data_IF_280313676593
#
_entry.id   IF_280313676593
#
_cell.length_a   1.000
_cell.length_b   1.000
_cell.length_c   1.000
_cell.angle_alpha   90.00
_cell.angle_beta   90.00
_cell.angle_gamma   90.00
#
_symmetry.space_group_name_H-M   'P 1'
#
loop_
_entity.id
_entity.type
_entity.pdbx_description
1 polymer ?
#
# COMPACT_ATOMS: atom_id res chain seq x y z
N UNK A 1 20.29 -57.63 -22.89
CA UNK A 1 19.21 -56.24 -23.20
C UNK A 1 18.59 -55.38 -22.15
N UNK A 2 18.38 -55.29 -21.20
CA UNK A 2 17.66 -54.64 -20.12
C UNK A 2 18.28 -53.96 -18.86
N UNK A 3 18.97 -53.23 -18.94
CA UNK A 3 19.87 -52.40 -18.15
C UNK A 3 19.86 -50.94 -18.29
N UNK A 4 19.93 -51.12 -19.97
CA UNK A 4 20.67 -49.27 -20.45
C UNK A 4 19.06 -48.41 -20.08
N UNK A 5 18.26 -48.26 -19.68
CA UNK A 5 17.13 -47.45 -20.01
C UNK A 5 16.50 -46.56 -18.47
N UNK A 6 17.21 -46.91 -17.61
CA UNK A 6 17.22 -46.47 -16.64
C UNK A 6 17.69 -45.39 -15.98
N UNK A 7 19.15 -45.36 -16.55
CA UNK A 7 20.15 -43.99 -16.23
C UNK A 7 19.95 -42.52 -16.95
N UNK A 8 18.51 -42.21 -18.11
CA UNK A 8 18.64 -41.30 -18.69
C UNK A 8 16.89 -40.80 -18.51
N UNK A 9 16.56 -40.76 -16.51
CA UNK A 9 15.47 -39.87 -16.48
C UNK A 9 15.98 -39.86 -15.22
N UNK A 10 17.35 -39.24 -14.88
CA UNK A 10 17.67 -38.68 -13.46
C UNK A 10 18.67 -37.34 -14.14
N UNK A 11 18.01 -35.91 -14.63
CA UNK A 11 18.67 -35.10 -14.36
C UNK A 11 18.51 -34.05 -15.35
N UNK A 12 17.20 -33.41 -15.08
CA UNK A 12 16.96 -32.05 -15.78
C UNK A 12 15.62 -31.32 -14.46
N UNK A 13 16.26 -31.17 -13.33
CA UNK A 13 15.70 -29.94 -12.54
C UNK A 13 16.27 -28.76 -12.94
N UNK A 14 16.00 -27.86 -13.88
CA UNK A 14 16.38 -27.04 -14.98
C UNK A 14 15.58 -25.73 -13.35
N UNK A 15 16.47 -25.32 -12.37
CA UNK A 15 15.90 -24.58 -11.39
C UNK A 15 16.02 -23.21 -12.23
N UNK A 16 14.96 -23.07 -12.46
CA UNK A 16 14.58 -21.36 -13.31
C UNK A 16 14.31 -20.28 -12.04
N UNK A 17 16.09 -20.20 -11.74
CA UNK A 17 15.76 -18.72 -11.17
C UNK A 17 14.79 -17.72 -11.75
N UNK A 18 13.70 -18.01 -11.04
CA UNK A 18 12.79 -16.56 -11.12
C UNK A 18 13.41 -15.36 -10.53
N UNK A 19 14.12 -14.54 -10.95
CA UNK A 19 14.53 -13.27 -9.96
C UNK A 19 13.35 -12.28 -9.76
N UNK A 20 12.97 -12.30 -8.44
CA UNK A 20 12.01 -11.58 -7.99
C UNK A 20 12.85 -10.40 -8.00
N UNK A 21 11.88 -8.92 -8.45
CA UNK A 21 11.73 -7.52 -8.81
C UNK A 21 10.97 -6.98 -7.55
N UNK A 22 11.40 -6.09 -7.45
CA UNK A 22 10.41 -5.23 -6.39
C UNK A 22 9.97 -3.92 -7.33
N UNK A 23 8.81 -3.01 -6.67
CA UNK A 23 8.33 -2.31 -6.63
C UNK A 23 8.42 -0.79 -5.66
N UNK A 24 9.11 0.02 -6.45
CA UNK A 24 9.62 1.07 -5.50
C UNK A 24 8.55 2.33 -5.97
N UNK A 25 7.58 2.71 -5.05
CA UNK A 25 6.59 4.18 -5.67
C UNK A 25 7.45 4.93 -4.70
N UNK A 26 8.12 6.19 -5.17
CA UNK A 26 8.57 6.97 -4.44
C UNK A 26 7.41 8.26 -4.27
N UNK A 27 7.50 8.84 -2.96
CA UNK A 27 6.84 10.02 -2.52
C UNK A 27 7.29 11.32 -1.77
N UNK A 28 8.46 11.45 -2.65
CA UNK A 28 8.99 12.67 -3.29
C UNK A 28 8.31 13.83 -4.24
N UNK A 29 8.82 14.52 -4.83
CA UNK A 29 8.38 15.38 -5.80
C UNK A 29 8.30 14.94 -7.25
N UNK A 30 9.26 13.90 -7.57
CA UNK A 30 8.87 13.16 -8.78
C UNK A 30 7.68 12.14 -9.23
N UNK A 31 7.07 12.10 -7.33
CA UNK A 31 5.79 11.43 -8.15
C UNK A 31 4.63 12.36 -8.75
N UNK A 32 3.89 11.73 -9.45
CA UNK A 32 2.72 12.47 -10.37
C UNK A 32 1.60 12.09 -9.70
N UNK A 33 1.14 10.87 -9.07
CA UNK A 33 0.01 10.97 -8.09
C UNK A 33 0.06 10.63 -6.78
N UNK A 34 0.39 11.20 -5.89
CA UNK A 34 0.48 11.07 -4.22
C UNK A 34 -0.92 10.18 -3.79
N UNK A 35 -1.77 10.79 -4.23
CA UNK A 35 -3.03 10.14 -3.72
C UNK A 35 -3.64 9.10 -4.34
N UNK A 36 -3.50 8.94 -5.36
CA UNK A 36 -3.49 7.74 -5.91
C UNK A 36 -2.35 6.44 -5.59
N UNK A 37 -1.35 6.82 -4.85
CA UNK A 37 -0.35 5.93 -4.74
C UNK A 37 -0.42 5.88 -3.23
N UNK A 38 -1.35 6.24 -2.30
CA UNK A 38 -1.93 5.87 -0.83
C UNK A 38 -2.97 5.09 -1.42
N UNK A 39 -3.91 5.13 -2.14
CA UNK A 39 -4.81 4.80 -2.53
C UNK A 39 -4.77 3.30 -2.80
N UNK A 40 -3.42 3.44 -3.90
CA UNK A 40 -2.90 2.00 -4.18
C UNK A 40 -2.12 0.84 -3.11
N UNK A 41 -1.75 1.55 -2.13
CA UNK A 41 -0.73 1.11 -1.21
C UNK A 41 -2.07 0.18 -0.55
N UNK A 42 -3.13 1.13 -0.14
CA UNK A 42 -4.31 0.72 0.96
C UNK A 42 -4.89 -0.44 -0.02
N UNK A 43 -4.89 -0.82 -1.34
CA UNK A 43 -5.71 -1.59 -2.35
C UNK A 43 -4.97 -2.94 -2.00
N UNK A 44 -3.32 -2.77 -1.92
CA UNK A 44 -2.47 -3.98 -1.71
C UNK A 44 -2.71 -4.45 -0.44
N UNK A 45 -2.76 -3.77 0.41
CA UNK A 45 -3.23 -4.37 1.84
C UNK A 45 -4.85 -4.66 2.48
N UNK A 46 -5.16 -4.41 1.84
CA UNK A 46 -6.50 -4.86 1.47
C UNK A 46 -7.11 -6.43 0.90
N UNK A 47 -5.70 -6.38 0.30
CA UNK A 47 -5.77 -7.60 -0.82
C UNK A 47 -4.54 -8.88 0.09
N UNK A 48 -4.21 -8.59 1.44
CA UNK A 48 -3.71 -8.92 2.24
C UNK A 48 -2.26 -9.19 1.64
N UNK A 49 -2.40 -8.44 0.63
CA UNK A 49 -0.09 -8.28 0.64
C UNK A 49 0.73 -6.92 1.43
N UNK A 50 1.60 -7.29 1.57
CA UNK A 50 2.39 -6.87 2.41
C UNK A 50 2.87 -6.19 2.20
N UNK A 51 3.65 -4.57 2.33
CA UNK A 51 4.11 -3.12 2.02
C UNK A 51 4.92 -2.82 2.85
N UNK A 52 6.15 -2.57 2.68
CA UNK A 52 7.25 -2.15 3.21
C UNK A 52 7.29 -0.64 3.43
N UNK A 53 6.74 0.63 4.33
CA UNK A 53 7.12 2.10 4.20
C UNK A 53 8.30 2.30 4.59
N UNK A 54 8.88 2.84 3.74
CA UNK A 54 10.26 3.48 3.72
C UNK A 54 10.35 4.79 4.44
N UNK A 55 9.99 4.70 5.93
CA UNK A 55 10.06 6.14 6.39
C UNK A 55 11.32 7.14 5.92
N UNK A 56 10.96 8.52 6.03
CA UNK A 56 11.93 9.57 5.39
C UNK A 56 12.94 9.06 4.44
N UNK A 57 12.52 7.90 3.46
CA UNK A 57 13.14 7.75 1.96
C UNK A 57 12.52 7.94 1.21
N UNK A 58 12.84 9.24 0.21
CA UNK A 58 12.20 9.77 -0.87
C UNK A 58 10.83 10.24 -0.14
N UNK A 59 10.46 10.60 0.74
CA UNK A 59 9.02 11.31 0.91
C UNK A 59 8.23 10.30 1.78
N UNK A 60 8.66 9.05 2.24
CA UNK A 60 7.93 7.74 2.67
C UNK A 60 7.29 7.20 2.04
N UNK A 61 8.67 6.15 0.95
CA UNK A 61 7.83 5.79 -0.13
C UNK A 61 7.74 4.59 0.10
N UNK A 62 6.93 3.59 -0.61
CA UNK A 62 6.51 2.15 -0.48
C UNK A 62 7.02 1.15 -1.57
N UNK A 63 7.53 0.34 -0.77
CA UNK A 63 8.33 -0.69 -1.61
C UNK A 63 7.17 -2.08 -1.67
N UNK A 64 7.25 -2.85 -2.95
CA UNK A 64 6.53 -4.04 -2.71
C UNK A 64 6.54 -4.81 -3.70
N UNK A 65 6.55 -6.08 -3.48
CA UNK A 65 6.91 -7.04 -4.30
C UNK A 65 6.02 -6.93 -5.71
N UNK A 66 7.04 -7.30 -6.36
CA UNK A 66 6.84 -6.57 -7.93
C UNK A 66 5.05 -8.03 -8.53
N UNK A 67 4.46 -7.75 -9.19
CA UNK A 67 3.57 -8.06 -10.03
C UNK A 67 3.07 -7.52 -11.39
N UNK A 68 2.45 -8.38 -12.09
CA UNK A 68 2.13 -7.83 -13.21
C UNK A 68 1.20 -7.25 -13.04
N UNK A 69 0.36 -6.93 -12.23
CA UNK A 69 -1.18 -6.38 -11.98
C UNK A 69 -0.75 -5.57 -11.22
N UNK A 70 0.21 -5.11 -9.95
CA UNK A 70 0.76 -3.74 -9.65
C UNK A 70 1.19 -2.74 -10.55
N UNK A 71 1.97 -3.43 -11.70
CA UNK A 71 2.40 -2.25 -12.82
C UNK A 71 1.39 -2.08 -13.57
N UNK A 72 0.55 -2.88 -13.68
CA UNK A 72 -0.77 -1.94 -14.49
C UNK A 72 -1.65 -1.35 -13.72
N UNK A 73 -1.42 -1.56 -12.52
CA UNK A 73 -2.58 -0.65 -11.74
C UNK A 73 -1.93 0.94 -11.85
N UNK A 74 -0.36 0.56 -11.26
CA UNK A 74 0.33 1.89 -11.33
C UNK A 74 0.49 2.67 -13.05
N UNK A 75 0.28 2.09 -13.92
CA UNK A 75 0.01 2.97 -15.20
C UNK A 75 -0.98 3.54 -15.22
N UNK A 76 -2.36 2.72 -15.21
CA UNK A 76 -3.41 3.41 -14.92
C UNK A 76 -4.17 4.07 -14.14
N UNK A 77 -3.24 4.43 -13.26
CA UNK A 77 -3.68 5.49 -12.20
C UNK A 77 -2.68 6.57 -12.00
N UNK A 78 -1.30 6.53 -13.35
CA UNK A 78 -0.94 7.86 -12.96
C UNK A 78 0.33 7.64 -11.92
N UNK A 79 0.43 6.63 -11.34
CA UNK A 79 1.67 6.26 -10.24
C UNK A 79 3.04 6.51 -10.92
N UNK A 80 3.92 6.82 -10.34
CA UNK A 80 4.96 7.04 -10.75
C UNK A 80 5.65 5.53 -9.88
N UNK A 81 6.71 5.20 -10.43
CA UNK A 81 7.19 3.81 -9.52
C UNK A 81 8.74 3.54 -10.42
N UNK A 82 9.25 2.57 -10.07
CA UNK A 82 10.66 1.77 -10.35
C UNK A 82 10.72 0.48 -10.16
N UNK A 83 10.95 -0.62 -11.20
CA UNK A 83 11.27 -1.68 -10.82
C UNK A 83 12.37 -2.16 -10.73
N UNK A 84 13.09 -2.32 -9.48
CA UNK A 84 14.26 -2.89 -8.49
C UNK A 84 14.64 -4.21 -8.52
N UNK A 85 15.83 -4.73 -8.70
CA UNK A 85 16.42 -6.12 -8.53
C UNK A 85 16.11 -5.97 -6.69
N UNK A 86 16.51 -7.56 -6.39
CA UNK A 86 16.67 -7.94 -5.44
C UNK A 86 17.59 -7.25 -4.64
N UNK A 87 18.66 -7.32 -5.47
CA UNK A 87 20.54 -6.54 -4.80
C UNK A 87 19.94 -4.98 -4.47
N UNK A 88 19.16 -4.66 -5.54
CA UNK A 88 18.82 -2.97 -5.03
C UNK A 88 18.12 -2.51 -3.86
N UNK A 89 17.23 -3.90 -3.73
CA UNK A 89 17.03 -3.45 -2.78
C UNK A 89 17.12 -4.02 -1.31
N UNK A 90 18.04 -4.88 -1.38
CA UNK A 90 19.41 -5.04 -0.26
C UNK A 90 19.90 -3.93 0.03
N UNK A 91 20.92 -3.59 -0.86
CA UNK A 91 21.06 -2.14 -1.05
C UNK A 91 20.50 -0.96 -0.06
N UNK A 92 19.36 -0.77 -0.83
CA UNK A 92 18.42 0.27 -0.27
C UNK A 92 18.13 -0.13 1.18
N UNK A 93 17.84 -1.01 1.29
CA UNK A 93 17.33 -1.39 3.28
C UNK A 93 18.67 -1.22 4.42
N UNK A 94 19.47 -1.69 3.66
CA UNK A 94 20.81 -1.31 4.26
C UNK A 94 21.59 -0.19 4.43
N UNK A 95 20.87 1.22 3.71
CA UNK A 95 20.95 2.23 3.45
C UNK A 95 20.13 3.18 4.59
N UNK A 96 18.76 2.52 4.63
CA UNK A 96 17.67 3.05 5.57
C UNK A 96 18.18 2.69 7.28
N UNK A 97 18.36 1.20 7.10
CA UNK A 97 19.14 0.68 8.20
C UNK A 97 20.17 1.07 9.05
N UNK A 98 20.86 2.83 8.38
CA UNK A 98 22.04 2.56 8.82
C UNK A 98 21.41 3.61 10.41
N UNK A 99 22.30 3.44 11.24
CA UNK A 99 21.98 4.16 12.68
C UNK A 99 22.20 5.54 12.12
N UNK A 100 23.16 6.10 11.85
CA UNK A 100 23.71 7.75 11.19
C UNK A 100 22.33 8.49 10.50
N UNK A 101 21.15 7.61 9.92
CA UNK A 101 20.50 8.76 9.05
C UNK A 101 18.98 8.28 10.04
N UNK A 102 18.55 9.34 9.93
CA UNK A 102 16.70 9.13 10.18
C UNK A 102 15.85 8.47 9.49
N UNK A 103 15.92 7.22 9.10
CA UNK A 103 15.27 6.28 8.20
C UNK A 103 14.85 5.61 8.94
N UNK A 104 13.66 4.95 8.55
CA UNK A 104 13.25 3.68 8.94
C UNK A 104 12.32 2.45 7.68
N UNK A 105 12.21 1.19 8.34
CA UNK A 105 11.34 0.47 7.32
C UNK A 105 10.18 -0.32 8.24
N UNK A 106 8.97 0.25 8.21
CA UNK A 106 7.84 -0.28 8.63
C UNK A 106 7.37 -1.34 7.74
N UNK A 107 7.22 -2.49 8.26
CA UNK A 107 6.37 -3.51 7.78
C UNK A 107 4.75 -3.19 8.02
N UNK A 108 4.23 -2.69 6.83
CA UNK A 108 2.08 -2.96 7.17
C UNK A 108 1.98 -4.07 6.28
N UNK A 109 0.94 -4.49 7.09
CA UNK A 109 0.55 -6.12 7.02
C UNK A 109 -1.43 -6.14 6.48
N UNK A 110 -2.11 -5.10 6.88
CA UNK A 110 -3.23 -5.18 6.71
C UNK A 110 -3.90 -3.26 6.83
N UNK A 111 -5.18 -3.42 5.56
CA UNK A 111 -5.59 -2.25 5.66
C UNK A 111 -6.22 -1.65 6.91
N UNK A 112 -6.52 -0.11 7.32
CA UNK A 112 -7.14 0.18 8.30
C UNK A 112 -8.63 0.07 7.80
N UNK A 113 -9.39 -0.17 9.19
CA UNK A 113 -10.77 0.15 8.83
C UNK A 113 -11.11 1.76 9.32
N UNK A 114 -11.47 2.40 8.22
CA UNK A 114 -11.46 4.07 8.46
C UNK A 114 -12.70 4.40 8.86
N UNK A 115 -12.84 5.47 9.89
CA UNK A 115 -14.90 6.25 9.67
C UNK A 115 -14.63 7.76 10.14
N UNK A 116 -15.33 8.30 9.57
CA UNK A 116 -15.49 9.45 9.26
C UNK A 116 -16.71 9.92 10.55
N UNK A 117 -16.54 10.50 11.20
CA UNK A 117 -17.50 11.42 11.86
C UNK A 117 -18.71 12.50 11.62
N UNK A 118 -19.60 12.50 11.37
CA UNK A 118 -20.40 13.72 11.19
C UNK A 118 -21.73 14.41 12.18
N UNK A 119 -21.80 14.91 13.02
CA UNK A 119 -22.52 15.60 13.79
C UNK A 119 -24.15 16.11 13.26
N UNK A 120 -23.92 15.83 12.00
CA UNK A 120 -25.45 16.38 11.66
C UNK A 120 -25.81 15.03 10.55
N UNK A 121 -26.96 14.57 10.46
CA UNK A 121 -27.46 13.79 9.79
C UNK A 121 -27.56 14.17 8.57
N UNK A 122 -26.85 14.97 7.48
CA UNK A 122 -27.24 16.23 6.46
C UNK A 122 -26.91 14.59 5.37
N UNK A 123 -27.48 14.73 4.41
CA UNK A 123 -27.72 14.14 3.09
C UNK A 123 -25.92 13.97 2.56
N UNK A 124 -25.49 12.79 2.38
CA UNK A 124 -24.29 12.30 2.13
C UNK A 124 -23.78 13.23 0.90
N UNK A 125 -25.11 13.74 0.01
CA UNK A 125 -24.34 14.59 -1.18
C UNK A 125 -24.07 16.45 -0.45
N UNK A 126 -24.01 17.00 0.63
CA UNK A 126 -23.58 17.77 1.01
C UNK A 126 -22.79 17.93 1.79
N UNK A 127 -22.55 17.07 2.55
CA UNK A 127 -20.97 16.42 3.53
C UNK A 127 -19.99 15.92 2.70
N UNK A 128 -20.36 15.26 1.47
CA UNK A 128 -18.87 15.15 0.91
C UNK A 128 -18.32 16.14 -0.17
N UNK A 129 -18.84 17.13 -0.16
CA UNK A 129 -18.34 18.10 -1.23
C UNK A 129 -17.55 19.65 -0.15
N UNK A 130 -17.40 19.30 1.47
CA UNK A 130 -17.15 20.24 2.23
C UNK A 130 -15.86 19.58 3.30
N UNK A 131 -15.78 18.66 3.09
CA UNK A 131 -14.26 17.78 3.67
C UNK A 131 -13.44 17.40 2.96
N UNK A 132 -12.40 17.66 3.23
CA UNK A 132 -11.37 17.79 2.35
C UNK A 132 -11.08 16.42 2.64
N UNK A 133 -10.77 15.43 3.26
CA UNK A 133 -10.37 14.14 3.88
C UNK A 133 -10.98 13.27 3.19
N UNK A 134 -13.04 13.32 2.94
CA UNK A 134 -13.71 12.87 2.27
C UNK A 134 -13.45 13.08 0.86
N UNK A 135 -12.82 14.09 0.29
CA UNK A 135 -12.69 14.56 -0.80
C UNK A 135 -11.28 13.39 -1.15
N UNK A 136 -10.26 13.25 -0.45
CA UNK A 136 -8.90 12.99 -0.57
C UNK A 136 -8.92 11.40 -0.33
N UNK A 137 -9.88 10.85 0.69
CA UNK A 137 -10.35 9.22 0.54
C UNK A 137 -10.86 9.10 -0.97
N UNK A 138 -12.12 9.79 -1.07
CA UNK A 138 -12.77 9.45 -2.69
C UNK A 138 -11.77 9.07 -3.57
N UNK A 139 -10.87 10.17 -3.43
CA UNK A 139 -10.23 10.30 -4.82
C UNK A 139 -9.19 9.28 -5.15
N UNK A 140 -8.66 9.09 -3.36
CA UNK A 140 -7.35 7.77 -3.83
C UNK A 140 -8.76 6.38 -3.53
N UNK A 141 -9.85 6.54 -3.35
CA UNK A 141 -10.25 5.18 -3.72
C UNK A 141 -10.45 4.60 -2.53
N UNK A 142 -10.27 5.03 -1.22
CA UNK A 142 -10.29 4.33 0.26
C UNK A 142 -11.51 4.17 0.84
N UNK A 143 -12.10 3.15 0.98
CA UNK A 143 -13.52 2.98 1.02
C UNK A 143 -13.65 3.36 2.91
N UNK A 144 -14.51 4.37 3.32
CA UNK A 144 -14.80 4.52 4.87
C UNK A 144 -16.30 4.41 5.24
N UNK A 145 -16.78 4.34 6.51
CA UNK A 145 -17.86 4.42 6.96
C UNK A 145 -18.14 5.77 7.66
N UNK A 146 -19.26 6.10 7.62
CA UNK A 146 -19.24 7.08 8.28
C UNK A 146 -20.82 7.10 9.48
N UNK A 147 -20.24 7.24 10.77
CA UNK A 147 -20.78 7.37 11.80
C UNK A 147 -21.76 8.73 12.56
N UNK A 148 -22.14 8.74 13.06
CA UNK A 148 -23.22 9.72 13.97
C UNK A 148 -22.79 9.50 15.49
N UNK A 149 -23.68 10.37 15.93
CA UNK A 149 -23.89 10.27 17.69
C UNK A 149 -23.87 9.17 18.14
N UNK A 150 -25.28 8.43 17.49
CA UNK A 150 -26.09 7.21 18.22
C UNK A 150 -24.98 6.06 18.20
N UNK A 151 -24.11 5.86 17.01
CA UNK A 151 -23.20 4.84 16.71
C UNK A 151 -21.87 5.36 17.78
N UNK A 152 -21.64 6.11 17.85
CA UNK A 152 -20.58 6.39 19.27
C UNK A 152 -21.15 6.23 20.38
N UNK A 153 -22.56 6.23 20.59
CA UNK A 153 -22.97 6.36 22.03
C UNK A 153 -23.07 5.04 22.44
N UNK A 154 -23.66 4.28 21.38
CA UNK A 154 -23.09 2.64 21.19
C UNK A 154 -22.48 1.87 21.59
N UNK A 155 -21.33 2.72 21.38
CA UNK A 155 -19.42 1.97 21.75
C UNK A 155 -19.20 1.71 20.29
N UNK A 156 -19.87 1.57 19.23
CA UNK A 156 -19.02 1.28 18.27
C UNK A 156 -18.04 1.67 17.41
N UNK A 157 -16.98 2.64 17.49
CA UNK A 157 -15.66 2.67 17.82
C UNK A 157 -14.85 2.01 17.53
N UNK A 158 -14.66 0.73 18.41
CA UNK A 158 -14.08 -0.40 18.79
C UNK A 158 -13.51 -1.03 17.20
N UNK A 159 -14.83 -0.65 16.45
CA UNK A 159 -14.91 -1.63 15.27
C UNK A 159 -14.16 -1.12 14.35
N UNK A 160 -13.41 0.24 14.59
CA UNK A 160 -12.40 1.25 13.22
C UNK A 160 -11.04 1.03 13.56
N UNK A 161 -10.25 1.47 12.86
CA UNK A 161 -8.70 1.32 13.14
C UNK A 161 -8.35 2.71 13.30
N UNK A 162 -8.88 3.90 12.51
CA UNK A 162 -8.58 5.24 12.42
C UNK A 162 -9.89 6.13 12.21
N UNK A 163 -9.99 7.15 12.97
CA UNK A 163 -11.37 7.62 12.79
C UNK A 163 -11.26 9.48 12.99
N UNK A 164 -11.30 9.91 11.63
CA UNK A 164 -11.52 11.56 11.31
C UNK A 164 -12.87 12.03 12.08
N UNK A 165 -12.51 13.25 12.65
CA UNK A 165 -13.30 14.28 13.34
C UNK A 165 -13.20 15.54 12.68
N UNK A 166 -14.66 15.76 11.65
CA UNK A 166 -14.96 16.76 10.92
C UNK A 166 -15.12 17.96 11.79
N UNK A 167 -14.31 18.97 12.05
CA UNK A 167 -14.18 20.11 12.57
C UNK A 167 -14.60 21.16 11.22
N UNK A 168 -15.81 22.01 11.14
CA UNK A 168 -16.12 23.20 10.63
C UNK A 168 -15.51 24.33 11.59
N UNK A 169 -14.37 25.20 11.33
CA UNK A 169 -14.26 26.11 12.42
C UNK A 169 -15.50 27.45 12.26
#
# INVERSE_FOLDING_TARGET
MRTFGIICFLGLLVVANSWANSLLIPMDAQQTNHLKAYGLAYRELKADREIDWLLNYRGGSFLMQYSKELDLECKLRGVSYEVISDAAVTTLLQSITNPNVNMDVVKLYKAARIVVYSPIKVSKATFEDTDAVLLVLNYAEIPYEVVYDEEILRGDLHLYDWLHLHHED
#
